data_IF_223380369663
#
_entry.id   IF_223380369663
#
_cell.length_a   1.000
_cell.length_b   1.000
_cell.length_c   1.000
_cell.angle_alpha   90.00
_cell.angle_beta   90.00
_cell.angle_gamma   90.00
#
_symmetry.space_group_name_H-M   'P 1'
#
loop_
_entity.id
_entity.type
_entity.pdbx_description
1 polymer ?
#
# COMPACT_ATOMS: atom_id res chain seq x y z
N UNK A 1 12.27 0.32 20.16
CA UNK A 1 11.44 -0.15 20.72
C UNK A 1 10.11 -0.50 20.05
N UNK A 2 10.18 -1.84 20.03
CA UNK A 2 9.44 -2.31 18.73
C UNK A 2 7.97 -2.17 18.51
N UNK A 3 7.22 -1.68 19.47
CA UNK A 3 5.90 -1.27 19.36
C UNK A 3 6.12 0.33 18.22
N UNK A 4 7.02 1.52 19.20
CA UNK A 4 7.70 2.29 18.25
C UNK A 4 8.37 2.78 17.28
N UNK A 5 9.03 1.78 16.79
CA UNK A 5 9.56 1.30 15.44
C UNK A 5 8.58 0.31 14.57
N UNK A 6 7.39 -0.07 14.41
CA UNK A 6 6.56 -0.58 13.60
C UNK A 6 6.32 0.12 12.66
N UNK A 7 5.98 -0.14 11.68
CA UNK A 7 5.63 0.36 10.33
C UNK A 7 4.49 1.55 10.48
N UNK A 8 3.36 1.13 10.89
CA UNK A 8 2.31 1.12 11.27
C UNK A 8 1.80 2.34 11.82
N UNK A 9 3.11 2.36 13.10
CA UNK A 9 3.18 3.11 14.34
C UNK A 9 3.62 4.73 13.99
N UNK A 10 4.66 4.78 12.80
CA UNK A 10 5.48 5.41 12.05
C UNK A 10 4.73 6.04 11.14
N UNK A 11 3.85 5.70 10.35
CA UNK A 11 2.59 6.14 9.41
C UNK A 11 1.30 6.90 10.48
N UNK A 12 1.37 6.40 11.76
CA UNK A 12 0.36 6.92 11.81
C UNK A 12 0.70 8.24 12.85
N UNK A 13 1.91 8.24 13.11
CA UNK A 13 2.59 9.49 14.47
C UNK A 13 2.90 10.57 12.81
N UNK A 14 3.13 10.34 12.14
CA UNK A 14 3.82 11.15 10.82
C UNK A 14 2.51 12.00 10.33
N UNK A 15 1.36 11.55 9.80
CA UNK A 15 0.47 11.61 9.22
C UNK A 15 -0.70 12.17 9.58
N UNK A 16 -0.85 12.16 10.91
CA UNK A 16 -1.46 12.29 12.05
C UNK A 16 -2.20 13.83 12.33
N UNK A 17 -0.97 14.09 12.50
CA UNK A 17 -0.80 16.49 12.03
C UNK A 17 -1.22 16.69 10.93
N UNK A 18 -1.31 16.16 10.18
CA UNK A 18 -1.63 16.29 8.56
C UNK A 18 -3.14 16.11 8.81
N UNK A 19 -3.99 14.59 8.89
CA UNK A 19 -5.70 14.87 9.14
C UNK A 19 -5.94 15.72 10.45
N UNK A 20 -5.18 15.89 11.43
CA UNK A 20 -6.09 16.91 12.26
C UNK A 20 -5.59 18.29 11.79
N UNK A 21 -5.22 18.85 11.26
CA UNK A 21 -4.88 20.28 10.48
C UNK A 21 -6.31 20.34 9.68
N UNK A 22 -6.77 19.04 8.92
CA UNK A 22 -8.27 19.23 7.92
C UNK A 22 -9.03 18.90 8.81
N UNK A 23 -8.92 18.83 10.54
CA UNK A 23 -10.12 18.11 11.21
C UNK A 23 -10.47 17.12 11.27
N UNK A 24 -9.29 15.99 10.93
CA UNK A 24 -9.89 14.43 10.52
C UNK A 24 -9.18 13.58 11.70
N UNK A 25 -9.70 12.45 11.89
CA UNK A 25 -9.23 11.32 12.65
C UNK A 25 -8.35 10.36 11.82
N UNK A 26 -7.45 9.84 12.03
CA UNK A 26 -6.18 8.94 11.61
C UNK A 26 -6.51 7.92 12.10
N UNK A 27 -6.52 6.54 11.44
CA UNK A 27 -6.73 5.48 12.40
C UNK A 27 -5.88 4.57 11.23
N UNK A 28 -4.52 3.81 11.41
CA UNK A 28 -3.76 3.14 10.98
C UNK A 28 -3.73 1.55 11.31
N UNK A 29 -4.11 0.84 10.38
CA UNK A 29 -4.42 -0.77 10.51
C UNK A 29 -3.32 -1.74 9.46
N UNK A 30 -2.68 -2.49 10.14
CA UNK A 30 -2.09 -3.33 9.51
C UNK A 30 -2.77 -4.49 8.96
N UNK A 31 -2.46 -4.73 7.49
CA UNK A 31 -3.11 -5.78 6.33
C UNK A 31 -1.83 -6.55 5.84
N UNK A 32 -0.68 -5.89 6.31
CA UNK A 32 0.60 -6.80 5.69
C UNK A 32 1.21 -7.88 6.58
N UNK A 33 2.52 -8.20 6.58
CA UNK A 33 2.81 -8.90 7.48
C UNK A 33 2.82 -8.97 8.77
N UNK A 34 2.25 -10.01 9.63
CA UNK A 34 1.62 -10.00 10.54
C UNK A 34 0.02 -9.68 11.09
N UNK A 35 -0.02 -8.90 9.85
CA UNK A 35 -1.63 -8.43 10.67
C UNK A 35 -2.78 -9.74 10.08
N UNK A 36 -2.64 -10.67 9.96
CA UNK A 36 -3.44 -12.01 10.24
C UNK A 36 -4.17 -12.58 9.51
N UNK A 37 -4.02 -12.09 7.68
CA UNK A 37 -3.94 -12.59 6.83
C UNK A 37 -3.03 -13.44 5.83
N UNK A 38 -1.98 -13.78 6.12
CA UNK A 38 -0.76 -14.40 5.36
C UNK A 38 0.71 -12.92 5.43
N UNK A 39 1.81 -13.81 5.38
CA UNK A 39 2.55 -13.18 5.19
C UNK A 39 3.25 -13.09 3.48
N UNK A 40 2.88 -12.71 2.52
CA UNK A 40 2.69 -12.63 1.21
C UNK A 40 1.92 -11.44 0.40
N UNK A 41 2.67 -11.01 -0.29
CA UNK A 41 2.63 -9.88 -0.93
C UNK A 41 1.24 -10.42 -2.17
N UNK A 42 1.33 -11.40 -2.37
CA UNK A 42 0.24 -12.34 -3.18
C UNK A 42 -1.32 -12.21 -2.36
N UNK A 43 -1.37 -12.30 -1.13
CA UNK A 43 -2.66 -12.07 -0.72
C UNK A 43 -3.14 -10.91 -0.26
N UNK A 44 -2.40 -9.69 -0.62
CA UNK A 44 -3.09 -8.10 -0.57
C UNK A 44 -4.37 -7.85 -0.61
N UNK A 45 -5.24 -8.61 -1.78
CA UNK A 45 -6.00 -8.30 -2.09
C UNK A 45 -7.64 -8.94 -0.99
N UNK A 46 -6.96 -10.15 -0.64
CA UNK A 46 -7.63 -10.52 0.31
C UNK A 46 -7.52 -10.05 1.68
N UNK A 47 -6.53 -9.88 2.22
CA UNK A 47 -6.13 -8.87 3.36
C UNK A 47 -6.92 -8.22 3.71
N UNK A 48 -6.49 -6.76 2.30
CA UNK A 48 -7.50 -5.62 2.36
C UNK A 48 -9.37 -6.24 2.65
N UNK A 49 -9.28 -6.86 1.95
CA UNK A 49 -10.68 -6.89 1.28
C UNK A 49 -11.26 -7.69 3.43
N UNK A 50 -10.87 -8.60 3.65
CA UNK A 50 -11.46 -9.51 4.92
C UNK A 50 -11.09 -8.45 6.59
N UNK A 51 -10.06 -8.02 6.39
CA UNK A 51 -9.54 -7.53 7.55
C UNK A 51 -9.93 -5.89 7.57
N UNK A 52 -9.97 -5.05 6.35
CA UNK A 52 -9.66 -3.48 6.50
C UNK A 52 -11.34 -3.47 6.01
N UNK A 53 -11.69 -4.02 4.88
CA UNK A 53 -13.10 -3.82 3.87
C UNK A 53 -14.49 -3.27 5.25
N UNK A 54 -15.43 -2.59 5.48
CA UNK A 54 -15.53 -1.90 4.04
C UNK A 54 -14.99 -0.05 4.37
N UNK A 55 -14.58 -0.25 5.28
CA UNK A 55 -13.83 1.19 5.97
C UNK A 55 -12.56 1.74 6.19
N UNK A 56 -12.20 1.51 4.13
CA UNK A 56 -10.61 1.73 4.43
C UNK A 56 -10.53 3.10 2.98
N UNK A 57 -10.14 4.51 3.14
CA UNK A 57 -10.06 4.92 2.29
C UNK A 57 -8.84 4.85 2.17
N UNK A 58 -7.60 4.97 2.37
CA UNK A 58 -6.73 5.09 1.62
C UNK A 58 -5.89 3.91 1.67
N UNK A 59 -5.33 2.91 0.73
CA UNK A 59 -4.74 1.40 1.07
C UNK A 59 -3.02 2.30 0.73
N UNK A 60 -2.28 2.00 1.90
CA UNK A 60 -0.84 2.14 1.80
C UNK A 60 0.28 0.74 1.84
N UNK A 61 0.87 0.53 0.17
CA UNK A 61 0.99 -0.69 0.00
C UNK A 61 2.90 -0.14 -0.07
N UNK A 62 3.22 -1.67 0.79
CA UNK A 62 4.85 -1.39 1.30
C UNK A 62 5.42 -2.40 1.25
N UNK A 63 4.81 -3.66 0.14
CA UNK A 63 5.91 -5.26 0.34
C UNK A 63 6.86 -4.89 -0.03
N UNK A 64 7.89 -3.60 -0.81
CA UNK A 64 8.67 -3.55 -1.99
C UNK A 64 10.12 -3.87 -1.72
N UNK A 65 10.14 -4.32 -0.56
CA UNK A 65 11.35 -5.30 -0.34
C UNK A 65 11.13 -6.31 -0.30
N UNK A 66 9.83 -7.74 -0.63
CA UNK A 66 9.74 -8.42 -0.43
C UNK A 66 8.76 -9.50 -1.70
N UNK A 67 8.80 -7.77 -2.48
CA UNK A 67 8.06 -8.91 -3.98
C UNK A 67 9.07 -9.24 -4.51
N UNK A 68 8.53 -10.49 -5.23
CA UNK A 68 9.65 -11.62 -5.63
C UNK A 68 8.78 -12.03 -7.01
N UNK A 69 9.13 -11.51 -8.41
CA UNK A 69 8.65 -11.96 -9.42
C UNK A 69 6.75 -11.92 -9.53
N UNK A 70 6.60 -11.20 -10.74
CA UNK A 70 5.29 -10.59 -11.06
C UNK A 70 4.74 -9.87 -9.93
N UNK A 71 4.99 -9.01 -9.19
CA UNK A 71 5.42 -7.76 -8.40
C UNK A 71 3.91 -6.84 -9.02
N UNK A 72 4.07 -6.45 -10.32
CA UNK A 72 3.27 -5.64 -11.26
C UNK A 72 1.53 -6.12 -11.36
N UNK A 73 1.52 -7.56 -11.62
CA UNK A 73 0.30 -8.41 -11.68
C UNK A 73 -0.42 -8.07 -10.29
N UNK A 74 0.33 -8.17 -8.84
CA UNK A 74 -0.40 -8.37 -7.36
C UNK A 74 -0.92 -6.95 -7.65
N UNK A 75 0.64 -5.43 -7.82
CA UNK A 75 0.26 -4.42 -7.80
C UNK A 75 -1.63 -3.74 -8.65
N UNK A 76 -1.20 -4.41 -9.90
CA UNK A 76 -2.52 -4.30 -10.63
C UNK A 76 -4.24 -4.82 -10.38
N UNK A 77 -3.82 -5.56 -9.53
CA UNK A 77 -5.01 -6.20 -8.66
C UNK A 77 -5.25 -5.48 -7.61
N UNK A 78 -4.80 -5.38 -7.33
CA UNK A 78 -4.86 -4.28 -5.91
C UNK A 78 -5.39 -3.32 -5.96
N UNK A 79 -4.98 -2.27 -7.10
CA UNK A 79 -5.18 -0.90 -7.61
C UNK A 79 -6.84 -1.25 -8.40
N UNK A 80 -7.01 -2.14 -8.89
CA UNK A 80 -8.54 -2.91 -9.83
C UNK A 80 -9.66 -3.15 -8.72
N UNK A 81 -9.39 -4.10 -7.47
CA UNK A 81 -9.94 -4.01 -6.83
C UNK A 81 -10.27 -3.09 -5.70
N UNK A 82 -9.51 -2.34 -5.63
CA UNK A 82 -9.61 -0.89 -4.79
C UNK A 82 -10.94 -0.15 -4.91
N UNK A 83 -10.46 -0.41 -6.67
CA UNK A 83 -11.91 0.42 -7.40
C UNK A 83 -13.34 -0.31 -6.74
N UNK A 84 -13.45 -1.38 -6.62
CA UNK A 84 -14.54 -2.06 -6.29
C UNK A 84 -15.03 -2.10 -4.90
N UNK A 85 -13.69 -1.89 -4.41
CA UNK A 85 -14.65 -1.63 -2.62
C UNK A 85 -15.41 -0.64 -2.08
N UNK A 86 -16.21 -1.00 -1.40
CA UNK A 86 -17.52 0.76 -1.65
C UNK A 86 -17.04 1.81 -1.39
N UNK A 87 -15.96 1.89 -0.50
CA UNK A 87 -15.55 3.46 -0.03
C UNK A 87 -14.11 3.61 -1.30
N UNK A 88 -14.15 3.35 -2.51
CA UNK A 88 -12.84 3.23 -3.25
C UNK A 88 -11.53 3.62 -3.04
N UNK A 89 -11.09 3.19 -2.02
CA UNK A 89 -10.17 3.46 -1.45
C UNK A 89 -8.96 4.39 -2.37
N UNK A 90 -8.37 5.30 -2.17
CA UNK A 90 -7.03 5.82 -3.24
C UNK A 90 -5.57 4.29 -3.02
N UNK A 91 -4.70 3.99 -3.67
CA UNK A 91 -3.63 3.05 -3.36
C UNK A 91 -2.71 4.09 -3.69
N UNK A 92 -1.81 4.16 -2.28
CA UNK A 92 -0.25 4.73 -2.17
C UNK A 92 0.36 3.96 -2.03
N UNK A 93 1.29 3.86 -3.31
CA UNK A 93 2.49 2.67 -3.03
C UNK A 93 4.14 3.10 -2.85
N UNK A 94 4.54 2.80 -1.59
CA UNK A 94 5.57 2.83 -1.38
C UNK A 94 6.61 2.65 -1.99
N UNK A 95 7.38 2.99 -2.93
CA UNK A 95 8.52 2.61 -3.71
C UNK A 95 10.05 3.16 -2.87
N UNK A 96 10.10 1.89 -1.67
CA UNK A 96 11.57 1.95 -1.04
C UNK A 96 12.62 1.89 -1.63
N UNK A 97 13.32 3.10 -2.67
CA UNK A 97 14.00 2.94 -3.39
C UNK A 97 15.46 2.87 -3.00
N UNK A 98 15.87 1.90 -2.20
CA UNK A 98 17.12 1.95 -1.74
C UNK A 98 18.10 0.85 -3.26
N UNK A 99 19.04 1.78 -3.66
CA UNK A 99 20.30 1.30 -4.40
C UNK A 99 19.61 -0.04 -5.22
N UNK A 100 19.08 0.63 -6.51
CA UNK A 100 18.94 -0.69 -7.52
C UNK A 100 17.50 -1.59 -7.21
N UNK A 101 16.45 -1.25 -7.92
CA UNK A 101 15.33 -2.21 -7.96
C UNK A 101 15.63 -3.28 -8.18
N UNK A 102 16.11 -4.37 -7.81
CA UNK A 102 17.58 -5.41 -8.17
C UNK A 102 18.22 -4.80 -9.23
N UNK A 103 19.42 -5.28 -9.55
CA UNK A 103 20.54 -4.90 -9.93
C UNK A 103 20.13 -4.00 -11.32
N UNK A 104 18.99 -3.69 -11.81
CA UNK A 104 18.49 -3.89 -13.10
C UNK A 104 18.02 -2.24 -13.69
N UNK A 105 17.55 -1.70 -12.29
CA UNK A 105 16.93 -0.41 -12.88
C UNK A 105 14.93 -0.57 -12.62
N UNK A 106 14.07 0.37 -12.85
CA UNK A 106 12.86 0.14 -13.29
C UNK A 106 12.31 -0.26 -13.97
N UNK A 107 11.64 -1.44 -14.15
CA UNK A 107 10.72 -1.88 -15.46
C UNK A 107 10.42 -1.40 -15.97
N UNK A 108 10.09 -1.15 -17.36
CA UNK A 108 9.26 -0.57 -18.15
C UNK A 108 7.74 -1.02 -17.74
N UNK A 109 7.17 -1.94 -17.73
CA UNK A 109 5.95 -2.58 -17.21
C UNK A 109 5.55 -1.88 -15.69
N UNK A 110 6.44 -1.67 -14.80
CA UNK A 110 6.31 -0.64 -13.34
C UNK A 110 5.78 0.84 -13.69
N UNK A 111 6.65 1.31 -14.54
CA UNK A 111 6.80 2.64 -14.94
C UNK A 111 5.35 2.94 -16.05
N UNK A 112 4.85 1.86 -16.78
CA UNK A 112 3.42 1.62 -17.16
C UNK A 112 2.54 1.75 -16.20
N UNK A 113 2.28 0.80 -15.26
CA UNK A 113 1.23 0.61 -14.20
C UNK A 113 1.02 1.84 -13.71
N UNK A 114 2.03 2.78 -13.46
CA UNK A 114 2.12 3.93 -12.29
C UNK A 114 1.79 4.80 -13.11
N UNK A 115 1.63 5.25 -14.82
CA UNK A 115 1.33 6.56 -15.69
C UNK A 115 -0.10 5.96 -15.99
N UNK A 116 -0.15 4.13 -16.43
CA UNK A 116 -2.05 4.12 -16.03
C UNK A 116 -2.72 4.30 -15.28
N UNK A 117 -2.41 3.76 -13.90
CA UNK A 117 -3.60 3.65 -12.89
C UNK A 117 -3.12 5.10 -12.15
N UNK A 118 -2.26 6.30 -12.25
CA UNK A 118 -2.04 7.47 -11.76
C UNK A 118 -3.32 8.39 -11.68
N UNK A 119 -4.06 8.27 -12.50
CA UNK A 119 -6.04 8.83 -12.77
C UNK A 119 -6.63 8.77 -12.15
N UNK A 120 -6.08 6.85 -11.93
CA UNK A 120 -7.30 6.43 -10.80
C UNK A 120 -7.23 6.34 -9.48
N UNK A 121 -5.98 7.27 -9.08
CA UNK A 121 -5.95 7.53 -7.26
C UNK A 121 -4.74 6.50 -7.24
N UNK A 122 -4.21 6.01 -7.70
CA UNK A 122 -3.22 5.14 -7.72
C UNK A 122 -1.66 6.18 -7.59
N UNK A 123 -0.80 6.28 -6.67
CA UNK A 123 0.17 7.05 -6.04
C UNK A 123 1.39 6.33 -6.05
N UNK A 124 2.13 6.16 -7.00
CA UNK A 124 3.69 6.00 -6.50
C UNK A 124 4.71 7.10 -5.78
N UNK A 125 5.69 6.59 -4.70
CA UNK A 125 6.00 7.59 -4.24
C UNK A 125 7.20 6.63 -3.72
#
# INVERSE_FOLDING_TARGET
NCHYDSYESQLERTLTPIFAAAKMDLQVQNAGEGGGCGDSHKNQVFCVAQNLSPDVDIIHYSWTYFEKGGAEEQREQLVRWAQHMPRRPMVHHLVARGKANTCEADSAENVALDRTYALYGYNAF
#
